data_IF_587422475633
#
_entry.id   IF_587422475633
#
_cell.length_a   1.000
_cell.length_b   1.000
_cell.length_c   1.000
_cell.angle_alpha   90.00
_cell.angle_beta   90.00
_cell.angle_gamma   90.00
#
_symmetry.space_group_name_H-M   'P 1'
#
loop_
_entity.id
_entity.type
_entity.pdbx_description
1 polymer ?
#
# COMPACT_ATOMS: atom_id res chain seq x y z
N UNK A 1 -12.48 18.67 -3.08
CA UNK A 1 -12.07 17.15 -2.23
C UNK A 1 -11.33 16.47 -3.18
N UNK A 2 -10.01 16.18 -2.14
CA UNK A 2 -9.07 15.04 -2.92
C UNK A 2 -9.25 13.59 -2.53
N UNK A 3 -9.42 13.09 -3.23
CA UNK A 3 -8.81 11.72 -3.29
C UNK A 3 -7.68 10.82 -2.42
N UNK A 4 -7.54 9.61 -1.58
CA UNK A 4 -6.53 10.00 -0.76
C UNK A 4 -5.54 8.86 -2.12
N UNK A 5 -4.05 9.01 -1.73
CA UNK A 5 -3.22 8.67 -2.79
C UNK A 5 -2.95 7.04 -2.03
N UNK A 6 -3.17 6.38 -3.29
CA UNK A 6 -3.66 4.96 -3.40
C UNK A 6 -2.18 4.21 -3.32
N UNK A 7 -1.31 3.54 -2.17
CA UNK A 7 -0.22 2.92 -2.34
C UNK A 7 -0.14 1.21 -2.43
N UNK A 8 0.54 0.89 -3.21
CA UNK A 8 0.51 -0.60 -3.32
C UNK A 8 1.78 -1.01 -3.16
N UNK A 9 2.05 -1.51 -1.93
CA UNK A 9 3.13 -2.13 -1.24
C UNK A 9 3.47 -3.51 -1.05
N UNK A 10 5.14 -4.29 -1.85
CA UNK A 10 4.94 -5.43 -2.35
C UNK A 10 5.89 -5.35 -0.73
N UNK A 11 5.83 -6.16 0.36
CA UNK A 11 6.40 -6.83 1.31
C UNK A 11 6.07 -7.93 2.41
N UNK A 12 6.84 -8.90 2.18
CA UNK A 12 6.78 -10.16 2.81
C UNK A 12 7.06 -10.11 4.55
N UNK A 13 7.68 -9.22 4.71
CA UNK A 13 8.03 -9.12 6.40
C UNK A 13 6.33 -8.34 6.76
N UNK A 14 5.51 -8.87 7.49
CA UNK A 14 4.15 -8.16 8.62
C UNK A 14 4.97 -6.78 9.03
N UNK A 15 6.04 -7.15 9.98
CA UNK A 15 6.70 -6.24 10.87
C UNK A 15 6.68 -4.77 9.85
N UNK A 16 7.56 -5.20 8.97
CA UNK A 16 8.18 -4.13 7.69
C UNK A 16 7.15 -3.27 7.62
N UNK A 17 5.99 -3.83 6.91
CA UNK A 17 4.99 -3.58 6.42
C UNK A 17 3.70 -2.93 7.13
N UNK A 18 3.80 -3.06 8.58
CA UNK A 18 3.43 -2.38 10.01
C UNK A 18 3.90 -0.62 9.83
N UNK A 19 5.50 -0.94 9.76
CA UNK A 19 6.57 -0.02 10.05
C UNK A 19 5.99 1.05 8.65
N UNK A 20 6.28 0.57 7.34
CA UNK A 20 6.02 1.75 6.43
C UNK A 20 4.21 2.35 6.22
N UNK A 21 3.07 1.72 6.77
CA UNK A 21 2.27 2.22 7.00
C UNK A 21 2.06 3.34 7.89
N UNK A 22 2.57 3.02 9.34
CA UNK A 22 3.07 3.87 10.17
C UNK A 22 3.84 5.30 9.52
N UNK A 23 4.44 4.64 8.96
CA UNK A 23 5.15 5.94 8.43
C UNK A 23 4.60 7.02 7.38
N UNK A 24 4.05 6.07 6.63
CA UNK A 24 2.65 7.02 5.77
C UNK A 24 1.64 7.77 6.27
N UNK A 25 1.59 7.51 7.31
CA UNK A 25 0.17 7.72 8.24
C UNK A 25 1.12 9.05 9.05
N UNK A 26 2.05 9.10 9.50
CA UNK A 26 2.62 10.20 10.44
C UNK A 26 3.12 11.41 9.96
N UNK A 27 3.65 10.93 7.97
CA UNK A 27 3.88 12.08 7.28
C UNK A 27 2.92 13.08 7.24
N UNK A 28 1.69 12.83 6.75
CA UNK A 28 0.02 13.37 7.23
C UNK A 28 0.14 13.51 5.71
N UNK A 29 0.01 12.22 4.99
CA UNK A 29 0.24 11.70 3.65
C UNK A 29 -1.66 11.51 4.01
N UNK A 30 -2.76 11.98 3.00
CA UNK A 30 -4.01 11.31 2.73
C UNK A 30 -3.80 9.89 1.98
N UNK A 31 -3.24 8.81 2.37
CA UNK A 31 -3.24 7.58 1.70
C UNK A 31 -3.76 6.34 1.83
N UNK A 32 -4.64 5.87 0.97
CA UNK A 32 -4.87 4.25 1.54
C UNK A 32 -3.62 3.00 0.55
N UNK A 33 -2.89 3.10 1.93
CA UNK A 33 -2.24 1.21 1.10
C UNK A 33 -2.95 0.74 1.56
N UNK A 34 -2.04 -0.57 0.49
CA UNK A 34 -2.19 -1.83 0.60
C UNK A 34 -1.14 -2.59 -0.24
N UNK A 35 -1.18 -3.78 0.83
CA UNK A 35 0.30 -4.17 1.02
C UNK A 35 0.14 -6.09 0.72
N UNK A 36 0.79 -6.29 -0.04
CA UNK A 36 0.87 -7.97 -0.62
C UNK A 36 2.02 -8.48 0.16
N UNK A 37 1.77 -9.94 0.11
CA UNK A 37 3.07 -10.08 0.27
C UNK A 37 3.72 -10.99 -0.73
N UNK A 38 3.33 -11.38 -1.66
CA UNK A 38 3.73 -11.64 -2.89
C UNK A 38 3.74 -11.03 -4.10
N UNK A 39 4.92 -11.38 -5.03
CA UNK A 39 4.58 -10.74 -6.19
C UNK A 39 3.65 -11.12 -7.18
N UNK A 40 3.14 -12.39 -7.01
CA UNK A 40 1.94 -12.75 -7.47
C UNK A 40 0.55 -12.18 -6.74
N UNK A 41 0.67 -11.86 -5.46
CA UNK A 41 -0.53 -11.22 -5.07
C UNK A 41 0.07 -9.30 -5.67
N UNK A 42 0.82 -8.53 -5.49
CA UNK A 42 1.53 -7.46 -6.30
C UNK A 42 0.43 -7.54 -7.48
N UNK A 43 0.85 -8.04 -8.33
CA UNK A 43 0.32 -8.38 -9.83
C UNK A 43 -0.97 -8.53 -10.02
N UNK A 44 -1.95 -9.05 -9.21
CA UNK A 44 -3.28 -9.15 -9.30
C UNK A 44 -3.70 -7.74 -8.68
N UNK A 45 -3.29 -7.50 -8.02
CA UNK A 45 -3.56 -6.02 -7.36
C UNK A 45 -3.26 -4.90 -8.11
N UNK A 46 -2.46 -4.81 -9.30
CA UNK A 46 -1.88 -3.98 -10.36
C UNK A 46 -3.13 -3.95 -11.30
N UNK A 47 -3.37 -5.42 -11.64
CA UNK A 47 -4.89 -5.51 -12.00
C UNK A 47 -6.22 -5.21 -11.99
N UNK A 48 -6.37 -4.92 -10.55
CA UNK A 48 -7.49 -4.61 -10.50
C UNK A 48 -7.51 -2.99 -10.27
N UNK A 49 -6.79 -2.39 -10.52
CA UNK A 49 -5.99 -1.02 -10.80
C UNK A 49 -6.78 -0.69 -12.06
N UNK A 50 -7.24 0.12 -12.01
CA UNK A 50 -7.90 1.11 -11.27
C UNK A 50 -8.86 1.32 -12.19
N UNK A 51 -9.28 1.14 -12.38
CA UNK A 51 -9.90 1.76 -12.53
C UNK A 51 -10.32 2.30 -13.02
#
# INVERSE_FOLDING_TARGET
MALPLRILILEDNPSDAALIIETLKRSGLDCAPEVTATEEGYRQALERLPD
#
